data_IF_475469714305
#
_entry.id   IF_475469714305
#
_cell.length_a   1.000
_cell.length_b   1.000
_cell.length_c   1.000
_cell.angle_alpha   90.00
_cell.angle_beta   90.00
_cell.angle_gamma   90.00
#
_symmetry.space_group_name_H-M   'P 1'
#
loop_
_entity.id
_entity.type
_entity.pdbx_description
1 polymer ?
#
# COMPACT_ATOMS: atom_id res chain seq x y z
N UNK A 1 -30.46 1.01 -9.09
CA UNK A 1 -29.09 1.51 -9.76
C UNK A 1 -28.18 1.82 -8.67
N UNK A 2 -27.58 1.17 -8.44
CA UNK A 2 -26.35 1.77 -7.56
C UNK A 2 -25.52 3.08 -7.74
N UNK A 3 -25.83 3.88 -6.52
CA UNK A 3 -25.18 4.83 -6.63
C UNK A 3 -24.23 4.97 -6.62
N UNK A 4 -23.09 5.56 -7.13
CA UNK A 4 -21.59 5.92 -6.71
C UNK A 4 -21.25 7.19 -6.80
N UNK A 5 -20.70 7.81 -5.28
CA UNK A 5 -20.68 8.93 -5.25
C UNK A 5 -19.39 8.79 -4.60
N UNK A 6 -18.47 10.14 -5.01
CA UNK A 6 -17.20 10.62 -5.08
C UNK A 6 -17.17 11.42 -3.63
N UNK A 7 -16.51 11.03 -2.47
CA UNK A 7 -16.53 11.58 -1.22
C UNK A 7 -15.34 12.05 -1.23
N UNK A 8 -15.26 13.81 -0.95
CA UNK A 8 -14.28 14.73 -0.29
C UNK A 8 -14.38 14.69 0.72
N UNK A 9 -13.47 14.19 1.75
CA UNK A 9 -13.30 14.14 2.89
C UNK A 9 -12.33 14.94 4.10
N UNK A 10 -12.09 15.68 4.53
CA UNK A 10 -10.92 16.13 5.05
C UNK A 10 -9.86 15.56 5.51
N UNK A 11 -8.97 15.95 4.95
CA UNK A 11 -7.46 15.29 4.78
C UNK A 11 -7.27 14.06 3.61
N UNK A 12 -7.88 13.79 2.84
CA UNK A 12 -8.39 12.63 2.16
C UNK A 12 -8.61 13.17 0.56
N UNK A 13 -7.59 12.22 -0.02
CA UNK A 13 -7.41 12.60 -1.62
C UNK A 13 -8.81 12.55 -2.75
N UNK A 14 -8.83 13.16 -3.32
CA UNK A 14 -9.99 13.34 -4.31
C UNK A 14 -9.90 11.71 -5.14
N UNK A 15 -10.99 11.06 -5.37
CA UNK A 15 -10.54 9.46 -6.10
C UNK A 15 -10.57 8.52 -5.37
N UNK A 16 -9.77 9.20 -4.15
CA UNK A 16 -8.80 7.61 -3.69
C UNK A 16 -9.80 6.95 -2.86
N UNK A 17 -11.66 7.36 -2.89
CA UNK A 17 -12.72 7.01 -1.91
C UNK A 17 -13.72 7.15 -3.30
N UNK A 18 -14.58 5.97 -2.65
CA UNK A 18 -15.62 5.72 -3.48
C UNK A 18 -17.20 4.95 -2.65
N UNK A 19 -18.02 5.54 -2.30
CA UNK A 19 -18.75 5.18 -1.53
C UNK A 19 -20.13 4.85 -2.75
N UNK A 20 -20.22 3.67 -2.48
CA UNK A 20 -21.48 3.15 -3.08
C UNK A 20 -22.63 2.55 -2.16
N UNK A 21 -24.14 3.00 -2.87
CA UNK A 21 -25.47 3.06 -1.94
C UNK A 21 -26.21 1.59 -2.69
N UNK A 22 -25.91 1.06 -1.99
CA UNK A 22 -26.40 -0.47 -2.24
C UNK A 22 -27.89 -0.98 -1.99
N UNK A 23 -28.74 -1.13 -2.70
CA UNK A 23 -30.17 -1.40 -2.38
C UNK A 23 -30.84 -2.52 -1.76
N UNK A 24 -29.65 -3.86 -2.28
CA UNK A 24 -29.61 -4.52 -1.63
C UNK A 24 -28.72 -5.03 -0.41
N UNK A 25 -28.56 -4.16 0.05
CA UNK A 25 -28.11 -4.14 1.78
C UNK A 25 -28.96 -3.38 2.72
N UNK A 26 -29.10 -3.78 3.31
CA UNK A 26 -30.64 -3.06 4.91
C UNK A 26 -29.95 -2.62 6.03
N UNK A 27 -28.50 -2.97 6.72
CA UNK A 27 -28.21 -3.22 7.76
C UNK A 27 -26.39 -2.97 7.32
N UNK A 28 -25.90 -3.84 6.58
CA UNK A 28 -24.28 -4.50 6.23
C UNK A 28 -23.60 -3.41 5.44
N UNK A 29 -22.70 -2.89 6.43
CA UNK A 29 -22.10 -1.88 5.94
C UNK A 29 -20.61 -2.78 5.61
N UNK A 30 -20.00 -2.84 4.41
CA UNK A 30 -18.52 -2.77 4.26
C UNK A 30 -17.41 -2.01 3.55
N UNK A 31 -16.18 -2.17 3.48
CA UNK A 31 -15.11 -1.60 2.78
C UNK A 31 -14.26 -2.24 2.69
N UNK A 32 -13.23 -1.93 1.95
CA UNK A 32 -12.48 -3.05 1.17
C UNK A 32 -11.24 -2.24 0.17
N UNK A 33 -10.23 -2.09 0.31
CA UNK A 33 -9.14 -1.74 -1.17
C UNK A 33 -9.43 -2.63 -2.15
N UNK A 34 -9.85 -1.71 -3.39
CA UNK A 34 -10.05 -1.97 -5.04
C UNK A 34 -8.66 -1.11 -5.98
N UNK A 35 -7.77 -1.59 -6.32
CA UNK A 35 -6.99 -0.95 -6.81
C UNK A 35 -6.43 0.18 -5.96
N UNK A 36 -6.12 1.83 -6.53
CA UNK A 36 -6.02 2.39 -5.69
C UNK A 36 -6.81 3.10 -5.02
N UNK A 37 -8.26 2.84 -4.57
CA UNK A 37 -9.13 3.33 -4.38
C UNK A 37 -9.68 2.34 -2.60
N UNK A 38 -10.78 2.93 -2.03
CA UNK A 38 -10.73 2.53 -0.48
C UNK A 38 -12.37 2.04 -1.31
N UNK A 39 -12.85 1.56 -1.42
CA UNK A 39 -14.79 1.32 -1.52
C UNK A 39 -15.34 1.04 -0.42
N UNK A 40 -16.20 1.83 -0.25
CA UNK A 40 -17.17 2.05 1.22
C UNK A 40 -18.89 1.35 0.55
N UNK A 41 -19.18 0.36 1.03
CA UNK A 41 -20.55 0.10 0.64
C UNK A 41 -21.37 0.31 1.38
N UNK A 42 -22.44 1.06 1.45
CA UNK A 42 -23.52 1.19 2.10
C UNK A 42 -24.92 0.44 2.20
N UNK A 43 -25.88 1.03 2.91
CA UNK A 43 -27.45 0.83 2.29
C UNK A 43 -27.80 2.32 1.79
N UNK A 44 -28.79 1.62 0.65
CA UNK A 44 -29.28 3.05 -0.23
C UNK A 44 -29.86 4.11 1.01
N UNK A 45 -30.90 3.37 1.54
CA UNK A 45 -31.53 4.26 2.43
C UNK A 45 -30.64 4.93 3.81
N UNK A 46 -29.40 4.49 3.85
CA UNK A 46 -28.81 5.23 4.67
C UNK A 46 -28.71 6.78 4.52
N UNK A 47 -29.08 7.58 5.79
CA UNK A 47 -28.97 9.32 5.74
C UNK A 47 -28.00 9.68 5.67
N UNK A 48 -27.87 10.99 4.75
CA UNK A 48 -26.40 11.60 5.01
C UNK A 48 -25.49 11.64 6.30
N UNK A 49 -26.09 11.92 6.85
CA UNK A 49 -25.87 11.83 8.61
C UNK A 49 -25.30 11.25 8.83
N UNK A 50 -25.76 10.05 8.99
CA UNK A 50 -24.98 8.43 9.38
C UNK A 50 -23.76 7.94 8.04
N UNK A 51 -24.20 8.15 7.18
CA UNK A 51 -22.69 8.66 5.84
C UNK A 51 -21.33 9.12 6.45
N UNK A 52 -21.95 10.35 6.57
CA UNK A 52 -21.04 11.37 7.25
C UNK A 52 -20.38 11.14 8.47
N UNK A 53 -21.21 10.06 8.93
CA UNK A 53 -20.48 9.73 10.69
C UNK A 53 -19.73 8.20 10.29
N UNK A 54 -20.56 7.18 9.28
CA UNK A 54 -19.79 6.22 9.63
C UNK A 54 -18.54 5.66 8.38
N UNK A 55 -18.55 6.61 6.78
CA UNK A 55 -17.41 6.75 6.73
C UNK A 55 -16.17 6.87 6.65
N UNK A 56 -15.73 7.70 7.33
CA UNK A 56 -14.50 7.84 8.24
C UNK A 56 -14.21 6.89 9.04
N UNK A 57 -14.70 6.31 9.61
CA UNK A 57 -14.55 5.40 10.59
C UNK A 57 -14.12 4.32 9.77
N UNK A 58 -14.51 3.70 8.79
CA UNK A 58 -14.50 2.44 8.39
C UNK A 58 -13.36 2.71 7.23
N UNK A 59 -13.04 3.91 6.67
CA UNK A 59 -11.27 4.17 6.05
C UNK A 59 -10.79 3.86 7.02
N UNK A 60 -10.50 4.93 8.33
CA UNK A 60 -9.69 4.36 9.04
C UNK A 60 -9.27 3.56 9.55
N UNK A 61 -10.48 2.41 9.25
CA UNK A 61 -10.22 0.93 10.02
C UNK A 61 -9.37 0.44 8.84
N UNK A 62 -9.90 0.88 7.72
CA UNK A 62 -9.37 -0.05 6.37
C UNK A 62 -7.53 0.32 6.33
N UNK A 63 -6.86 1.70 6.53
CA UNK A 63 -5.60 2.29 6.86
C UNK A 63 -5.00 1.96 8.55
N UNK A 64 -5.16 1.81 8.76
CA UNK A 64 -5.41 1.08 9.99
C UNK A 64 -4.58 -0.19 10.00
N UNK A 65 -5.74 -1.20 9.31
CA UNK A 65 -5.31 -3.03 9.14
C UNK A 65 -4.08 -3.04 7.67
N UNK A 66 -4.30 -1.76 6.94
CA UNK A 66 -3.53 -1.68 5.79
C UNK A 66 -1.56 -1.39 6.65
N UNK A 67 -1.55 -0.32 7.60
CA UNK A 67 -0.15 -0.15 8.31
C UNK A 67 0.35 -1.20 9.34
N UNK A 68 -0.76 -2.11 9.65
CA UNK A 68 -0.13 -3.79 10.56
C UNK A 68 0.41 -4.27 9.98
N UNK A 69 -0.04 -4.55 8.47
CA UNK A 69 0.39 -5.13 7.65
C UNK A 69 1.75 -4.86 6.42
N UNK A 70 1.62 -3.21 6.60
CA UNK A 70 2.96 -3.07 6.17
C UNK A 70 4.14 -3.50 6.64
N UNK A 71 5.52 -3.98 5.88
CA UNK A 71 6.30 -4.24 6.41
C UNK A 71 6.88 -2.50 6.93
N UNK A 72 7.80 -2.67 8.24
CA UNK A 72 8.50 -1.49 8.43
C UNK A 72 10.04 -1.84 7.66
N UNK A 73 10.54 -0.30 7.90
CA UNK A 73 11.76 0.15 6.64
C UNK A 73 12.84 -1.10 7.98
N UNK A 74 12.90 -1.22 8.75
CA UNK A 74 14.38 -2.36 9.36
C UNK A 74 13.52 -3.63 8.47
N UNK A 75 12.12 -4.04 8.56
CA UNK A 75 11.89 -5.18 8.60
C UNK A 75 12.02 -5.44 7.13
N UNK A 76 12.23 -4.39 6.25
CA UNK A 76 12.39 -4.90 4.58
C UNK A 76 14.01 -5.09 4.68
N UNK A 77 15.14 -4.31 5.46
CA UNK A 77 16.22 -4.84 5.65
C UNK A 77 16.44 -6.10 5.78
N UNK A 78 15.76 -6.69 6.77
CA UNK A 78 15.94 -7.80 7.24
C UNK A 78 15.27 -9.00 5.99
N UNK A 79 14.32 -8.64 5.66
CA UNK A 79 14.06 -9.53 4.18
C UNK A 79 14.85 -9.33 3.23
N UNK A 80 15.42 -8.25 2.85
CA UNK A 80 16.28 -8.46 1.83
C UNK A 80 17.47 -9.23 2.21
N UNK A 81 17.88 -8.86 3.48
CA UNK A 81 19.22 -9.92 4.08
C UNK A 81 19.03 -11.12 3.68
N UNK A 82 17.81 -11.18 3.80
CA UNK A 82 17.37 -13.12 3.85
C UNK A 82 17.26 -13.37 2.13
N UNK A 83 16.45 -12.59 1.47
CA UNK A 83 16.40 -12.72 0.17
C UNK A 83 17.94 -13.02 -0.56
N UNK A 84 18.79 -12.48 -0.37
CA UNK A 84 20.25 -12.35 -0.80
C UNK A 84 21.36 -13.43 -0.40
N UNK A 85 20.88 -14.05 0.90
CA UNK A 85 21.42 -14.62 1.42
C UNK A 85 21.26 -16.18 0.81
N UNK A 86 19.83 -16.28 0.49
CA UNK A 86 19.65 -17.77 -0.34
C UNK A 86 19.54 -17.60 -1.84
N UNK A 87 19.40 -16.41 -2.43
CA UNK A 87 19.47 -16.18 -4.01
C UNK A 87 20.84 -15.73 -4.49
N UNK A 88 21.56 -15.30 -3.55
CA UNK A 88 22.68 -14.65 -4.13
C UNK A 88 24.01 -14.60 -3.37
N UNK A 89 24.26 -15.14 -2.70
CA UNK A 89 25.00 -15.81 -1.30
C UNK A 89 26.27 -15.46 -1.77
N UNK A 90 26.99 -15.16 -2.97
CA UNK A 90 27.96 -14.84 -4.26
C UNK A 90 28.20 -12.97 -3.55
N UNK A 91 27.02 -12.32 -3.08
CA UNK A 91 26.82 -10.71 -3.48
C UNK A 91 26.80 -10.49 -2.06
N UNK A 92 27.81 -10.05 -2.09
CA UNK A 92 28.19 -9.35 -0.16
C UNK A 92 27.47 -8.22 0.16
N UNK A 93 27.24 -6.93 -1.05
CA UNK A 93 27.12 -5.55 -0.61
C UNK A 93 25.54 -6.09 0.00
N UNK A 94 25.36 -4.78 1.37
CA UNK A 94 23.96 -4.98 1.50
C UNK A 94 23.05 -3.77 1.71
N UNK A 95 21.99 -3.33 2.34
CA UNK A 95 21.39 -2.03 1.91
C UNK A 95 21.69 -1.70 3.58
N UNK A 96 22.39 0.05 3.66
CA UNK A 96 22.31 0.51 4.84
C UNK A 96 20.76 1.01 5.10
N UNK A 97 20.01 1.42 3.97
CA UNK A 97 18.50 1.84 4.84
C UNK A 97 17.63 1.46 3.42
N UNK A 98 16.86 1.07 3.87
CA UNK A 98 16.00 0.76 2.26
C UNK A 98 14.12 1.87 3.43
N UNK A 99 13.78 2.76 2.28
CA UNK A 99 12.90 3.54 2.73
C UNK A 99 11.02 3.60 1.68
N UNK A 100 10.33 3.75 2.33
CA UNK A 100 8.96 3.33 1.02
C UNK A 100 8.95 5.12 1.54
N UNK A 101 8.75 5.48 -0.29
CA UNK A 101 8.73 6.45 -1.20
C UNK A 101 7.66 6.29 -2.11
N UNK A 102 7.03 7.77 -2.05
CA UNK A 102 5.58 7.66 -3.61
C UNK A 102 6.67 7.69 -4.96
N UNK A 103 6.25 6.98 -5.32
CA UNK A 103 7.23 6.79 -6.77
C UNK A 103 5.69 6.33 -8.12
N UNK A 104 5.64 6.51 -8.70
CA UNK A 104 5.13 5.99 -9.65
C UNK A 104 5.03 5.44 -10.78
N UNK A 105 6.89 6.05 -11.53
CA UNK A 105 7.19 5.34 -12.59
C UNK A 105 8.13 4.52 -12.55
N UNK A 106 8.48 4.27 -11.18
CA UNK A 106 9.42 2.72 -11.27
C UNK A 106 8.76 2.47 -9.26
N UNK A 107 9.19 1.22 -9.48
CA UNK A 107 8.82 0.39 -8.39
C UNK A 107 10.11 0.27 -7.22
N UNK A 108 11.58 0.33 -7.83
CA UNK A 108 12.51 1.09 -6.76
C UNK A 108 13.20 1.66 -7.36
N UNK A 109 14.41 2.02 -6.33
CA UNK A 109 15.63 2.52 -7.16
C UNK A 109 16.57 2.20 -6.04
N UNK A 110 17.85 2.70 -6.27
CA UNK A 110 18.75 2.34 -5.56
C UNK A 110 19.92 3.38 -5.38
N UNK A 111 20.70 3.60 -4.57
CA UNK A 111 22.20 4.53 -4.66
C UNK A 111 22.94 3.75 -4.36
N UNK A 112 24.34 3.40 -5.13
CA UNK A 112 25.17 2.49 -4.55
C UNK A 112 26.21 2.90 -3.28
N UNK A 113 26.28 4.44 -3.38
CA UNK A 113 27.10 5.13 -2.89
C UNK A 113 27.17 5.07 -1.63
N UNK A 114 25.42 5.43 -1.00
CA UNK A 114 25.44 5.42 0.45
C UNK A 114 24.96 4.03 0.69
N UNK A 115 24.30 3.67 -0.18
CA UNK A 115 23.78 1.46 0.05
C UNK A 115 22.25 2.14 0.35
N UNK A 116 21.60 3.07 0.03
CA UNK A 116 20.48 3.67 0.05
C UNK A 116 19.18 2.43 -0.87
N UNK A 117 18.02 1.92 -0.38
CA UNK A 117 17.08 1.66 -1.73
C UNK A 117 15.83 2.07 -0.91
N UNK A 118 15.35 2.55 -2.28
CA UNK A 118 13.65 3.35 -2.05
C UNK A 118 12.79 2.67 -3.01
N UNK A 119 11.67 2.27 -2.16
CA UNK A 119 10.97 1.09 -2.27
C UNK A 119 9.37 1.77 -2.46
N UNK A 120 8.61 1.84 -3.95
CA UNK A 120 7.40 2.50 -4.27
C UNK A 120 6.40 2.45 -2.86
N UNK A 121 5.61 3.17 -2.55
CA UNK A 121 4.61 3.05 -1.40
C UNK A 121 2.90 2.19 -2.52
N UNK A 122 3.20 2.09 -3.63
CA UNK A 122 2.16 1.10 -3.83
C UNK A 122 2.18 -0.27 -3.41
N UNK A 123 3.87 -1.22 -3.40
CA UNK A 123 3.81 -1.99 -3.03
C UNK A 123 3.42 -2.67 -1.54
N UNK A 124 3.67 -1.47 -0.70
CA UNK A 124 2.84 -2.03 0.19
C UNK A 124 1.46 -2.93 0.62
N UNK A 125 0.85 -2.59 -0.19
CA UNK A 125 -0.16 -3.53 -0.88
C UNK A 125 -0.51 -4.69 -1.66
N UNK A 126 1.17 -4.90 -2.19
CA UNK A 126 1.24 -5.84 -2.94
C UNK A 126 1.03 -7.04 -2.40
N UNK A 127 0.86 -8.47 -3.10
CA UNK A 127 1.57 -9.60 -2.84
C UNK A 127 2.97 -9.84 -2.56
N UNK A 128 3.30 -10.56 -1.14
CA UNK A 128 4.54 -10.53 -0.90
C UNK A 128 5.87 -11.00 -1.50
N UNK A 129 5.61 -11.50 -2.87
CA UNK A 129 6.49 -11.92 -3.80
C UNK A 129 6.72 -10.74 -4.96
N UNK A 130 5.50 -9.84 -4.85
CA UNK A 130 6.29 -8.32 -5.70
C UNK A 130 6.83 -7.75 -5.02
N UNK A 131 6.86 -7.53 -3.83
CA UNK A 131 7.63 -6.83 -2.81
C UNK A 131 9.53 -7.39 -2.77
N UNK A 132 9.07 -8.61 -2.59
CA UNK A 132 10.29 -9.50 -2.42
C UNK A 132 11.33 -9.17 -3.78
N UNK A 133 10.62 -9.73 -4.95
CA UNK A 133 11.18 -9.49 -6.68
C UNK A 133 11.37 -8.13 -6.38
N UNK A 134 11.02 -6.99 -6.12
CA UNK A 134 11.39 -5.64 -6.20
C UNK A 134 12.87 -5.12 -5.44
N UNK A 135 12.54 -5.75 -3.59
CA UNK A 135 14.10 -5.63 -2.96
C UNK A 135 15.00 -6.55 -2.95
N UNK A 136 15.19 -7.74 -4.26
CA UNK A 136 15.82 -8.57 -4.46
C UNK A 136 16.99 -7.70 -5.75
N UNK A 137 15.58 -7.46 -6.21
CA UNK A 137 16.35 -6.64 -7.44
C UNK A 137 17.11 -5.29 -7.36
N UNK A 138 17.15 -4.68 -6.46
CA UNK A 138 17.26 -3.04 -6.15
C UNK A 138 18.95 -3.37 -5.54
N UNK A 139 18.68 -4.38 -4.84
CA UNK A 139 19.62 -5.22 -3.84
C UNK A 139 20.46 -5.60 -4.82
N UNK A 140 20.56 -6.28 -5.98
CA UNK A 140 21.92 -6.60 -6.51
C UNK A 140 21.83 -5.38 -7.42
N UNK A 141 21.95 -4.79 -7.70
CA UNK A 141 22.38 -2.96 -8.12
C UNK A 141 22.97 -2.11 -7.14
N UNK A 142 23.09 -2.56 -5.89
CA UNK A 142 23.87 -1.83 -4.96
C UNK A 142 25.13 -2.41 -5.34
N UNK A 143 25.74 -3.49 -6.15
CA UNK A 143 27.08 -4.23 -6.43
C UNK A 143 27.52 -3.98 -8.09
N UNK A 144 25.69 -4.16 -8.55
CA UNK A 144 25.90 -4.02 -10.13
C UNK A 144 25.41 -3.39 -10.95
N UNK A 145 25.84 -1.94 -11.10
CA UNK A 145 25.35 -0.73 -11.57
C UNK A 145 24.41 -0.79 -12.96
N UNK A 146 24.11 -1.85 -13.79
CA UNK A 146 23.08 -1.55 -14.65
C UNK A 146 21.64 -1.48 -14.55
#
# INVERSE_FOLDING_TARGET
MDGEEDLTLPGISEGEILVIRSARRKRNISAYRQGGRIIVSIPARMSKADERAIVPEMIAKIRSQESERTPSEERLIERTNELMASLAPEITARPASINWRPMRERWGSCTSVDRTIRISDRLKLAPDYALDYVLFHEAIHLEHFD
#
